data_IF_914909273952
#
_entry.id   IF_914909273952
#
_cell.length_a   1.000
_cell.length_b   1.000
_cell.length_c   1.000
_cell.angle_alpha   90.00
_cell.angle_beta   90.00
_cell.angle_gamma   90.00
#
_symmetry.space_group_name_H-M   'P 1'
#
loop_
_entity.id
_entity.type
_entity.pdbx_description
1 polymer ?
#
# COMPACT_ATOMS: atom_id res chain seq x y z
N UNK A 1 6.94 20.55 -28.54
CA UNK A 1 5.71 20.88 -27.54
C UNK A 1 6.37 20.83 -26.06
N UNK A 2 6.43 21.90 -25.42
CA UNK A 2 7.18 22.13 -24.41
C UNK A 2 7.58 21.16 -23.45
N UNK A 3 8.61 20.15 -23.19
CA UNK A 3 8.39 19.32 -22.34
C UNK A 3 8.59 19.68 -21.04
N UNK A 4 9.55 20.79 -20.59
CA UNK A 4 9.49 21.34 -19.28
C UNK A 4 8.06 21.75 -19.28
N UNK A 5 6.55 21.88 -19.72
CA UNK A 5 5.46 22.43 -18.77
C UNK A 5 5.13 21.34 -18.75
N UNK A 6 5.11 20.21 -19.14
CA UNK A 6 4.57 19.19 -19.04
C UNK A 6 5.21 18.46 -17.76
N UNK A 7 6.81 18.51 -17.42
CA UNK A 7 7.20 18.26 -16.45
C UNK A 7 6.95 18.95 -15.11
N UNK A 8 6.45 20.25 -15.13
CA UNK A 8 6.21 20.96 -14.13
C UNK A 8 4.64 21.24 -13.49
N UNK A 9 3.77 20.47 -14.65
CA UNK A 9 2.34 19.85 -14.50
C UNK A 9 2.27 18.43 -13.29
N UNK A 10 3.42 17.92 -13.50
CA UNK A 10 3.54 16.60 -12.62
C UNK A 10 3.81 16.80 -10.86
N UNK A 11 4.87 18.51 -10.77
CA UNK A 11 4.97 18.47 -9.63
C UNK A 11 3.63 18.44 -8.34
N UNK A 12 3.90 17.79 -7.33
CA UNK A 12 2.72 17.35 -6.47
C UNK A 12 2.57 18.97 -5.55
N UNK A 13 0.72 18.71 -6.42
CA UNK A 13 0.45 20.26 -5.87
C UNK A 13 0.05 19.94 -4.25
N UNK A 14 -0.48 18.98 -3.39
CA UNK A 14 -0.56 19.14 -2.09
C UNK A 14 0.96 19.67 -1.72
N UNK A 15 2.20 19.42 -1.67
CA UNK A 15 3.66 19.56 -0.96
C UNK A 15 4.14 20.75 -1.45
N UNK A 16 3.67 21.25 -2.96
CA UNK A 16 4.01 23.06 -2.75
C UNK A 16 3.01 23.82 -2.07
N UNK A 17 1.47 22.99 -2.16
CA UNK A 17 0.67 24.42 -0.98
C UNK A 17 1.27 24.61 -0.16
N UNK A 18 1.49 23.50 0.83
CA UNK A 18 2.14 23.03 2.68
C UNK A 18 3.37 23.80 2.24
N UNK A 19 3.95 24.05 1.31
CA UNK A 19 5.14 24.77 1.51
C UNK A 19 4.78 26.13 1.39
N UNK A 20 3.64 26.14 0.58
CA UNK A 20 2.75 27.90 0.60
C UNK A 20 2.31 28.01 1.75
N UNK A 21 2.22 27.42 2.81
CA UNK A 21 1.86 27.67 4.42
C UNK A 21 -0.08 27.00 4.54
N UNK A 22 0.49 25.92 3.38
CA UNK A 22 -1.63 25.63 3.68
C UNK A 22 -1.53 24.20 4.26
N UNK A 23 -2.74 24.40 5.06
CA UNK A 23 -2.59 23.00 6.09
C UNK A 23 -3.90 22.31 5.79
N UNK A 24 -3.37 21.00 5.74
CA UNK A 24 -4.37 19.58 5.75
C UNK A 24 -5.55 19.66 6.27
N UNK A 25 -6.62 19.92 6.38
CA UNK A 25 -8.04 19.75 6.89
C UNK A 25 -8.30 18.19 6.95
N UNK A 26 -7.46 17.47 7.50
CA UNK A 26 -7.86 16.01 7.57
C UNK A 26 -9.36 15.03 8.23
N UNK A 27 -10.14 15.92 8.94
CA UNK A 27 -11.36 16.12 9.02
C UNK A 27 -12.25 15.92 7.50
N UNK A 28 -11.79 16.63 6.66
CA UNK A 28 -12.74 16.99 5.24
C UNK A 28 -11.60 15.93 4.21
N UNK A 29 -10.50 15.40 4.28
CA UNK A 29 -9.42 15.29 3.44
C UNK A 29 -9.83 13.68 3.25
N UNK A 30 -10.41 13.04 2.11
CA UNK A 30 -10.71 11.76 1.77
C UNK A 30 -9.20 11.30 0.99
N UNK A 31 -9.00 9.81 0.85
CA UNK A 31 -7.84 9.27 0.12
C UNK A 31 -7.22 9.85 -1.21
N UNK A 32 -8.03 10.49 -2.32
CA UNK A 32 -8.21 10.63 -3.07
C UNK A 32 -8.23 12.15 -3.20
N UNK A 33 -8.55 13.01 -2.53
CA UNK A 33 -8.93 14.36 -2.14
C UNK A 33 -8.60 15.07 -0.65
N UNK A 34 -7.79 15.77 -0.98
CA UNK A 34 -7.11 16.19 -0.11
C UNK A 34 -7.99 18.25 0.15
N UNK A 35 -8.24 17.98 1.25
CA UNK A 35 -8.88 19.53 1.80
C UNK A 35 -7.44 20.77 2.74
N UNK A 36 -7.58 21.30 2.10
CA UNK A 36 -6.39 22.53 2.32
C UNK A 36 -6.80 23.75 2.57
N UNK A 37 -6.42 24.66 3.75
CA UNK A 37 -6.71 25.78 4.20
C UNK A 37 -5.64 26.45 4.59
N UNK A 38 -6.04 27.97 4.40
CA UNK A 38 -5.05 28.76 4.50
C UNK A 38 -5.62 30.33 4.63
N UNK A 39 -5.87 30.95 5.58
CA UNK A 39 -6.24 32.24 5.62
C UNK A 39 -7.50 32.55 5.37
N UNK A 40 -8.34 31.63 5.20
CA UNK A 40 -9.43 31.65 4.77
C UNK A 40 -9.80 31.00 2.94
N UNK A 41 -8.88 30.75 2.30
CA UNK A 41 -8.79 30.41 1.41
C UNK A 41 -8.96 28.81 1.77
N UNK A 42 -9.36 28.22 0.48
CA UNK A 42 -10.19 26.61 1.16
C UNK A 42 -9.98 25.82 -0.39
N UNK A 43 -9.30 25.06 -0.59
CA UNK A 43 -9.21 24.37 -1.66
C UNK A 43 -9.50 22.58 -1.17
N UNK A 44 -9.28 21.68 -2.73
CA UNK A 44 -9.95 20.49 -2.43
C UNK A 44 -8.86 19.91 -3.72
N UNK A 45 -7.72 19.55 -3.50
CA UNK A 45 -6.81 18.52 -4.10
C UNK A 45 -7.28 17.05 -4.59
N UNK A 46 -7.49 16.85 -6.05
CA UNK A 46 -7.33 15.77 -6.41
C UNK A 46 -5.85 15.18 -6.41
N UNK A 47 -5.59 14.24 -5.99
CA UNK A 47 -3.97 14.20 -6.18
C UNK A 47 -3.73 12.94 -7.17
N UNK A 48 -4.81 12.49 -7.73
CA UNK A 48 -4.74 11.47 -8.84
C UNK A 48 -4.68 12.07 -10.49
N UNK A 49 -5.64 13.55 -9.96
CA UNK A 49 -5.46 13.99 -11.48
C UNK A 49 -4.53 15.36 -11.56
N UNK A 50 -3.90 15.43 -10.09
CA UNK A 50 -3.14 16.47 -9.86
C UNK A 50 -3.53 17.99 -9.91
N UNK A 51 -4.55 18.48 -10.13
CA UNK A 51 -5.81 19.08 -9.97
C UNK A 51 -6.41 20.30 -8.98
N UNK A 52 -6.55 20.93 -8.63
CA UNK A 52 -7.16 21.75 -7.18
C UNK A 52 -8.56 22.46 -7.97
N UNK A 53 -9.35 22.33 -6.82
CA UNK A 53 -10.55 23.11 -7.17
C UNK A 53 -10.63 24.57 -5.50
N UNK A 54 -10.87 25.55 -6.09
CA UNK A 54 -11.43 26.11 -4.92
C UNK A 54 -13.37 26.02 -4.17
N UNK A 55 -13.34 25.88 -2.68
CA UNK A 55 -14.49 25.93 -1.79
C UNK A 55 -15.33 26.94 -1.69
N UNK A 56 -14.24 27.95 -2.47
CA UNK A 56 -15.06 29.32 -2.04
C UNK A 56 -15.65 30.45 -3.52
N UNK A 57 -14.60 29.86 -4.67
CA UNK A 57 -14.57 30.46 -5.65
C UNK A 57 -14.72 28.95 -7.28
N UNK A 58 -15.62 28.59 -8.00
CA UNK A 58 -15.84 27.82 -9.26
C UNK A 58 -14.88 27.99 -9.95
N UNK A 59 -14.76 29.21 -10.04
CA UNK A 59 -13.79 29.61 -11.16
C UNK A 59 -12.09 29.07 -11.16
N UNK A 60 -12.13 29.02 -9.60
CA UNK A 60 -10.86 29.35 -9.24
C UNK A 60 -10.40 27.56 -8.92
N UNK A 61 -9.79 27.11 -10.10
CA UNK A 61 -9.87 25.52 -10.22
C UNK A 61 -9.04 25.52 -11.24
N UNK A 62 -7.82 24.25 -11.08
CA UNK A 62 -7.06 24.09 -12.63
C UNK A 62 -6.04 23.36 -11.82
N UNK A 63 -4.71 23.05 -12.73
CA UNK A 63 -2.98 22.51 -11.93
C UNK A 63 -2.71 23.58 -11.44
N UNK A 64 -1.50 22.93 -10.92
CA UNK A 64 -0.16 23.82 -9.84
C UNK A 64 -0.18 24.98 -10.68
N UNK A 65 -0.11 25.12 -11.81
CA UNK A 65 0.23 26.67 -12.52
C UNK A 65 -0.40 27.35 -12.42
N UNK A 66 -2.00 27.25 -12.73
CA UNK A 66 -3.25 27.71 -12.19
C UNK A 66 -3.30 28.27 -10.90
N UNK A 67 -2.87 27.31 -10.25
CA UNK A 67 -2.85 27.53 -8.61
C UNK A 67 -2.00 28.79 -8.22
N UNK A 68 -0.01 28.46 -8.68
CA UNK A 68 0.72 29.96 -8.90
C UNK A 68 0.22 31.17 -9.47
N UNK A 69 -0.74 31.26 -10.30
CA UNK A 69 -1.02 32.14 -10.84
C UNK A 69 -2.43 32.87 -10.37
N UNK A 70 -3.15 32.01 -10.04
CA UNK A 70 -3.99 32.96 -9.27
C UNK A 70 -3.53 33.51 -7.51
N UNK A 71 -2.78 32.53 -6.78
CA UNK A 71 -2.41 33.04 -5.60
C UNK A 71 -1.28 33.97 -5.38
N UNK A 72 -0.43 34.25 -6.51
CA UNK A 72 1.12 35.11 -6.71
C UNK A 72 0.79 36.47 -7.64
N UNK A 73 -0.07 35.79 -8.39
CA UNK A 73 -0.20 36.97 -9.99
C UNK A 73 0.92 36.34 -10.67
N UNK A 74 1.58 35.62 -10.68
CA UNK A 74 2.91 35.16 -11.64
C UNK A 74 2.68 34.96 -13.37
N UNK A 75 3.37 35.10 -13.99
CA UNK A 75 3.39 35.02 -15.62
C UNK A 75 3.66 33.61 -15.82
N UNK A 76 3.93 33.21 -16.58
CA UNK A 76 4.20 32.00 -17.09
C UNK A 76 6.00 31.55 -16.91
N UNK A 77 6.73 32.72 -17.07
CA UNK A 77 8.45 32.22 -16.90
C UNK A 77 8.56 32.53 -15.80
N UNK A 78 7.44 33.55 -14.85
CA UNK A 78 7.95 33.39 -13.23
C UNK A 78 7.45 32.44 -12.76
N UNK A 79 6.74 31.53 -12.89
CA UNK A 79 6.19 30.07 -12.80
C UNK A 79 7.32 29.19 -12.92
N UNK A 80 7.54 29.30 -14.01
CA UNK A 80 8.64 28.10 -14.64
C UNK A 80 10.00 28.55 -13.53
N UNK A 81 10.39 29.57 -13.30
CA UNK A 81 11.85 29.47 -12.48
C UNK A 81 11.45 29.50 -10.83
N UNK A 82 10.15 29.29 -10.68
CA UNK A 82 9.82 29.17 -9.05
C UNK A 82 9.52 27.63 -8.63
N UNK A 83 8.86 27.09 -9.41
CA UNK A 83 8.94 25.61 -9.83
C UNK A 83 9.90 24.54 -10.04
N UNK A 84 11.32 25.40 -10.85
CA UNK A 84 12.36 24.27 -11.28
C UNK A 84 13.06 24.18 -9.93
N UNK A 85 13.23 24.86 -9.05
CA UNK A 85 13.85 24.10 -7.83
C UNK A 85 13.11 22.24 -7.22
N UNK A 86 11.51 22.47 -7.42
CA UNK A 86 10.92 20.92 -7.29
C UNK A 86 10.92 20.31 -8.19
N UNK A 87 11.46 20.72 -9.54
CA UNK A 87 12.25 19.44 -10.68
C UNK A 87 13.49 18.95 -10.79
N UNK A 88 14.34 19.57 -9.62
CA UNK A 88 16.23 18.80 -9.02
C UNK A 88 15.23 17.94 -7.74
N UNK A 89 14.44 18.03 -7.36
CA UNK A 89 14.42 17.22 -5.89
C UNK A 89 13.79 16.17 -6.25
N UNK A 90 13.52 15.73 -7.73
CA UNK A 90 13.52 14.50 -8.26
C UNK A 90 13.87 13.92 -8.96
N UNK A 91 15.31 14.19 -9.32
CA UNK A 91 16.42 13.85 -10.74
C UNK A 91 17.48 13.27 -9.67
N UNK A 92 18.11 13.58 -8.27
CA UNK A 92 19.17 13.18 -7.85
C UNK A 92 18.88 12.56 -6.22
N UNK A 93 19.36 11.12 -5.89
CA UNK A 93 18.47 10.78 -4.75
C UNK A 93 19.50 11.12 -3.26
N UNK A 94 19.49 12.16 -2.70
CA UNK A 94 19.72 12.94 -1.52
C UNK A 94 18.86 13.63 -0.50
N UNK A 95 18.35 12.75 0.39
CA UNK A 95 17.85 12.96 1.76
C UNK A 95 16.80 14.45 1.58
N UNK A 96 15.41 13.86 2.01
CA UNK A 96 14.55 15.36 2.79
C UNK A 96 14.92 15.64 3.99
N UNK A 97 15.46 16.70 4.37
CA UNK A 97 15.53 16.69 5.42
C UNK A 97 13.74 17.25 6.52
N UNK A 98 13.74 16.86 7.16
CA UNK A 98 12.74 17.07 8.32
C UNK A 98 11.72 18.14 8.01
N UNK A 99 10.41 17.17 7.43
CA UNK A 99 9.17 17.41 7.87
C UNK A 99 9.50 17.08 9.79
N UNK A 100 8.86 17.78 10.47
CA UNK A 100 8.81 17.11 11.83
C UNK A 100 8.12 15.91 11.50
N UNK A 101 8.94 14.64 11.34
CA UNK A 101 8.30 13.24 11.98
C UNK A 101 7.29 13.51 13.31
N UNK A 102 6.31 13.21 12.84
CA UNK A 102 5.31 12.08 13.89
C UNK A 102 6.80 11.19 13.78
N UNK A 103 7.47 11.02 14.89
CA UNK A 103 8.36 9.45 15.15
C UNK A 103 7.71 8.83 14.47
N UNK A 104 8.09 8.11 13.87
CA UNK A 104 7.52 7.00 12.73
C UNK A 104 7.87 6.19 13.97
N UNK A 105 6.19 5.59 14.80
CA UNK A 105 5.88 5.12 16.19
C UNK A 105 6.77 3.87 16.25
N UNK A 106 7.69 4.04 17.14
CA UNK A 106 8.65 2.61 16.78
C UNK A 106 7.95 1.37 16.65
N UNK A 107 7.85 0.56 15.95
CA UNK A 107 7.03 -0.50 15.70
C UNK A 107 7.25 -1.55 16.87
N UNK A 108 5.78 -1.54 17.84
CA UNK A 108 6.01 -2.58 19.02
C UNK A 108 4.58 -4.14 18.48
N UNK A 109 5.26 -4.91 17.98
CA UNK A 109 4.12 -6.06 18.29
C UNK A 109 3.43 -6.13 19.26
N UNK A 110 1.61 -6.38 18.10
CA UNK A 110 0.70 -6.58 19.54
C UNK A 110 0.68 -7.53 20.42
N UNK A 111 0.51 -7.09 21.55
CA UNK A 111 0.68 -8.24 23.04
C UNK A 111 0.00 -9.06 22.54
N UNK A 112 0.99 -10.12 22.22
CA UNK A 112 0.04 -12.42 22.48
C UNK A 112 -0.97 -12.39 23.67
N UNK A 113 -1.74 -12.57 23.26
CA UNK A 113 -2.82 -13.10 23.95
C UNK A 113 -3.15 -14.68 23.81
N UNK A 114 -2.37 -16.10 24.59
CA UNK A 114 -2.87 -17.01 24.48
C UNK A 114 -4.29 -17.54 24.45
N UNK A 115 -4.55 -16.77 25.25
CA UNK A 115 -6.80 -17.18 25.38
C UNK A 115 -7.12 -17.09 24.54
N UNK A 116 -6.80 -16.40 23.65
CA UNK A 116 -7.98 -15.41 22.28
C UNK A 116 -7.14 -16.48 21.32
N UNK A 117 -5.98 -17.37 21.28
CA UNK A 117 -5.50 -18.16 19.68
C UNK A 117 -6.48 -19.25 19.59
N UNK A 118 -7.38 -19.93 20.54
CA UNK A 118 -8.25 -20.74 19.71
C UNK A 118 -9.18 -20.61 19.09
N UNK A 119 -9.83 -18.91 19.38
CA UNK A 119 -10.78 -18.06 18.39
C UNK A 119 -9.94 -17.28 17.25
N UNK A 120 -9.22 -17.51 17.29
CA UNK A 120 -8.37 -17.01 15.82
C UNK A 120 -7.84 -18.10 14.88
N UNK A 121 -7.76 -19.52 15.41
CA UNK A 121 -7.78 -20.75 14.57
C UNK A 121 -8.69 -21.14 14.47
N UNK A 122 -9.89 -21.06 15.43
CA UNK A 122 -10.69 -21.34 14.92
C UNK A 122 -11.37 -20.73 13.97
N UNK A 123 -11.44 -19.62 13.79
CA UNK A 123 -11.99 -18.44 13.14
C UNK A 123 -11.11 -18.93 11.26
N UNK A 124 -9.87 -19.27 11.07
CA UNK A 124 -8.97 -19.69 9.74
C UNK A 124 -9.09 -20.67 9.65
N UNK A 125 -9.47 -21.83 10.36
CA UNK A 125 -9.80 -23.43 10.00
C UNK A 125 -11.09 -23.50 9.70
N UNK A 126 -11.96 -22.70 10.35
CA UNK A 126 -13.55 -22.93 9.69
C UNK A 126 -14.46 -22.29 9.02
N UNK A 127 -13.76 -20.31 9.49
CA UNK A 127 -14.61 -19.60 8.29
C UNK A 127 -13.76 -19.22 6.98
N UNK A 128 -12.17 -19.78 7.48
CA UNK A 128 -11.36 -19.28 5.95
C UNK A 128 -10.85 -20.13 5.70
N UNK A 129 -11.41 -21.27 5.88
CA UNK A 129 -11.16 -23.18 5.45
C UNK A 129 -9.30 -23.60 5.19
N UNK A 130 -8.42 -22.69 5.93
CA UNK A 130 -7.33 -22.62 6.07
C UNK A 130 -6.70 -23.97 6.79
N UNK A 131 -6.11 -25.10 6.42
CA UNK A 131 -5.62 -26.09 6.97
C UNK A 131 -4.60 -26.21 8.13
N UNK A 132 -4.64 -26.60 9.09
CA UNK A 132 -4.84 -26.66 10.23
C UNK A 132 -3.22 -26.76 10.88
N UNK A 133 -2.78 -27.69 10.00
CA UNK A 133 -0.98 -27.72 9.95
C UNK A 133 -0.26 -26.50 9.54
N UNK A 134 -0.85 -25.81 8.71
CA UNK A 134 0.23 -24.69 8.16
C UNK A 134 -0.20 -23.51 8.90
N UNK A 135 -1.08 -23.63 9.54
CA UNK A 135 -1.63 -22.33 10.89
C UNK A 135 -0.41 -22.43 12.23
N UNK A 136 -0.83 -23.82 11.99
CA UNK A 136 0.26 -24.33 13.59
C UNK A 136 1.72 -24.34 13.39
N UNK A 137 2.45 -24.38 12.16
CA UNK A 137 4.03 -24.22 11.58
C UNK A 137 3.80 -22.62 11.95
N UNK A 138 2.94 -21.54 11.65
CA UNK A 138 2.87 -20.19 11.68
C UNK A 138 2.98 -19.69 13.37
N UNK A 139 1.99 -20.31 13.90
CA UNK A 139 1.64 -20.33 15.80
C UNK A 139 3.12 -20.62 16.16
N UNK A 140 4.02 -21.72 15.78
CA UNK A 140 4.90 -22.48 16.57
C UNK A 140 6.51 -21.46 16.42
N UNK A 141 6.24 -21.17 15.23
CA UNK A 141 7.28 -19.43 14.90
C UNK A 141 7.28 -18.37 14.86
N UNK A 142 5.82 -17.76 15.98
CA UNK A 142 5.95 -16.87 16.95
C UNK A 142 5.26 -15.51 15.59
N UNK A 143 4.84 -16.69 14.42
CA UNK A 143 4.52 -15.70 12.45
C UNK A 143 3.17 -15.31 12.67
N UNK A 144 2.34 -15.75 13.16
CA UNK A 144 0.79 -15.78 13.51
C UNK A 144 0.19 -16.01 14.80
N UNK A 145 -0.52 -14.93 15.92
CA UNK A 145 -0.99 -15.16 16.59
C UNK A 145 -2.02 -14.25 17.41
N UNK A 146 -2.87 -14.34 18.27
CA UNK A 146 -3.89 -13.70 18.67
C UNK A 146 -3.44 -12.05 19.19
N UNK A 147 -4.17 -11.03 18.97
CA UNK A 147 -4.29 -9.95 20.18
C UNK A 147 -5.11 -9.71 21.42
N UNK A 148 -5.06 -8.86 21.84
CA UNK A 148 -6.02 -8.35 22.91
C UNK A 148 -7.62 -8.38 22.37
N UNK A 149 -7.80 -8.17 21.08
CA UNK A 149 -9.10 -7.55 20.77
C UNK A 149 -9.37 -8.73 19.43
N UNK A 150 -8.66 -9.85 19.91
CA UNK A 150 -8.70 -11.27 19.05
C UNK A 150 -8.53 -11.03 17.83
N UNK A 151 -7.76 -9.96 17.10
CA UNK A 151 -6.77 -9.90 15.82
C UNK A 151 -6.11 -11.18 15.32
N UNK A 152 -6.38 -11.64 14.36
CA UNK A 152 -5.21 -12.45 13.69
C UNK A 152 -3.67 -11.79 13.37
N UNK A 153 -3.00 -11.63 13.74
CA UNK A 153 -1.50 -11.17 13.85
C UNK A 153 -0.46 -11.99 13.11
N UNK A 154 0.20 -11.07 12.06
CA UNK A 154 0.34 -12.01 10.78
C UNK A 154 1.83 -10.94 10.84
N UNK A 155 3.11 -11.32 11.13
CA UNK A 155 4.19 -10.59 11.80
C UNK A 155 4.55 -10.44 9.80
N UNK A 156 5.07 -8.99 9.75
CA UNK A 156 6.00 -8.67 8.65
C UNK A 156 7.46 -8.39 8.69
N UNK A 157 7.84 -9.18 8.01
CA UNK A 157 9.58 -9.15 8.72
C UNK A 157 10.58 -8.39 6.87
N UNK A 158 11.84 -7.76 7.68
CA UNK A 158 12.80 -7.67 6.66
C UNK A 158 14.23 -8.22 6.90
N UNK A 159 15.60 -7.73 6.00
CA UNK A 159 16.30 -8.31 6.70
C UNK A 159 17.02 -8.04 7.89
N UNK A 160 16.57 -6.74 9.09
CA UNK A 160 16.64 -6.40 10.31
C UNK A 160 15.83 -7.32 11.19
N UNK A 161 14.71 -8.26 10.82
CA UNK A 161 13.61 -8.78 11.52
C UNK A 161 12.33 -8.30 11.65
N UNK A 162 11.69 -8.51 12.50
CA UNK A 162 10.15 -7.91 12.67
C UNK A 162 9.96 -6.41 12.42
N UNK A 163 9.17 -6.17 11.69
CA UNK A 163 8.75 -4.41 11.12
C UNK A 163 8.10 -4.40 11.75
N UNK A 164 6.34 -5.02 11.23
CA UNK A 164 5.27 -4.37 11.49
C UNK A 164 4.32 -5.81 11.49
N UNK A 165 3.03 -5.82 11.50
CA UNK A 165 2.33 -6.58 11.29
C UNK A 165 0.81 -6.41 10.93
N UNK A 166 0.41 -7.32 9.78
CA UNK A 166 -0.96 -6.86 9.42
C UNK A 166 -1.91 -7.50 10.47
N UNK A 167 -3.16 -6.91 10.52
CA UNK A 167 -4.10 -7.56 11.25
C UNK A 167 -5.68 -8.15 10.54
N UNK A 168 -6.01 -8.82 10.64
CA UNK A 168 -7.44 -9.30 10.45
C UNK A 168 -8.18 -9.87 11.83
N UNK A 169 -8.94 -8.52 11.78
CA UNK A 169 -10.54 -8.40 12.89
C UNK A 169 -10.92 -9.95 12.53
N UNK A 170 -11.96 -10.58 13.61
CA UNK A 170 -12.46 -11.75 13.78
C UNK A 170 -13.74 -11.65 14.33
N UNK A 171 -13.83 -10.52 14.45
CA UNK A 171 -15.77 -10.35 15.09
C UNK A 171 -16.28 -8.93 14.95
N UNK A 172 -17.33 -8.92 14.50
CA UNK A 172 -17.89 -7.42 14.70
C UNK A 172 -17.91 -6.92 12.96
N UNK A 173 -17.41 -7.42 12.28
CA UNK A 173 -17.04 -6.51 10.78
C UNK A 173 -15.90 -6.76 10.64
N UNK A 174 -15.55 -7.21 9.20
CA UNK A 174 -14.17 -7.49 8.44
C UNK A 174 -13.10 -6.47 8.75
N UNK A 175 -12.62 -6.29 9.98
CA UNK A 175 -11.16 -5.12 9.97
C UNK A 175 -10.02 -6.01 9.35
N UNK A 176 -9.47 -4.97 8.60
CA UNK A 176 -8.34 -5.11 7.89
C UNK A 176 -7.32 -3.76 8.22
N UNK A 177 -6.19 -3.93 8.67
CA UNK A 177 -5.33 -3.35 8.64
C UNK A 177 -4.04 -3.82 8.96
N UNK A 178 -2.98 -2.24 9.48
CA UNK A 178 -2.02 -2.59 10.35
C UNK A 178 -1.73 -2.49 11.82
N UNK A 179 -0.58 -3.22 12.73
CA UNK A 179 -0.42 -2.69 13.75
C UNK A 179 0.39 -1.51 13.69
N UNK A 180 -0.25 -0.40 14.51
CA UNK A 180 0.60 0.58 15.09
C UNK A 180 2.09 1.07 15.10
N UNK A 181 2.12 1.78 13.84
CA UNK A 181 3.79 1.62 13.56
C UNK A 181 4.59 0.68 12.69
N UNK A 182 3.48 -0.18 11.82
CA UNK A 182 4.01 -0.71 11.04
C UNK A 182 3.62 0.16 9.56
N UNK A 183 4.64 -0.03 8.26
CA UNK A 183 4.15 0.49 7.36
C UNK A 183 4.65 -0.89 6.05
N UNK A 184 4.22 -0.69 5.03
CA UNK A 184 4.33 -1.54 3.76
C UNK A 184 5.47 -1.58 3.06
N UNK A 185 6.24 -0.35 3.15
CA UNK A 185 7.44 -0.03 3.02
C UNK A 185 8.42 -1.06 3.55
N UNK A 186 8.07 -1.05 5.00
CA UNK A 186 9.16 -1.39 5.50
C UNK A 186 9.60 -2.91 5.90
N UNK A 187 8.71 -4.04 5.37
CA UNK A 187 8.69 -5.22 5.18
C UNK A 187 7.28 -6.05 4.94
N UNK A 188 6.91 -7.05 4.99
CA UNK A 188 5.80 -7.85 4.69
C UNK A 188 5.78 -9.24 5.06
N UNK A 189 4.80 -9.76 5.33
CA UNK A 189 4.14 -10.84 5.89
C UNK A 189 4.56 -12.25 4.36
N UNK A 190 5.79 -13.06 5.22
CA UNK A 190 6.19 -14.34 3.87
C UNK A 190 5.71 -15.69 4.32
N UNK A 191 5.31 -16.56 3.21
CA UNK A 191 5.99 -17.78 3.41
C UNK A 191 6.89 -18.02 2.53
N UNK A 192 8.40 -18.92 3.90
CA UNK A 192 8.75 -19.03 2.42
C UNK A 192 9.18 -20.38 1.86
N UNK A 193 9.98 -20.07 0.72
CA UNK A 193 10.00 -21.24 0.12
C UNK A 193 11.15 -21.27 -0.74
N UNK A 194 11.87 -22.29 -2.14
CA UNK A 194 12.88 -21.95 -2.47
C UNK A 194 12.69 -21.55 -4.48
N UNK A 195 11.92 -21.23 -4.31
CA UNK A 195 10.89 -21.35 -6.00
C UNK A 195 11.20 -19.95 -5.97
N UNK A 196 9.45 -19.27 -7.38
CA UNK A 196 9.55 -18.09 -7.65
C UNK A 196 8.88 -17.18 -6.68
N UNK A 197 8.86 -15.81 -6.50
CA UNK A 197 7.79 -14.75 -5.50
C UNK A 197 6.53 -14.64 -6.20
N UNK A 198 6.05 -15.43 -5.55
CA UNK A 198 4.21 -14.94 -6.00
C UNK A 198 4.40 -13.45 -4.71
N UNK A 199 3.59 -12.55 -5.34
CA UNK A 199 3.06 -11.57 -4.63
C UNK A 199 1.12 -11.35 -4.78
N UNK A 200 0.73 -11.34 -3.22
CA UNK A 200 -0.64 -12.01 -2.91
C UNK A 200 -1.51 -10.36 -2.13
N UNK A 201 -2.04 -9.90 -2.12
CA UNK A 201 -2.34 -8.44 -1.46
C UNK A 201 -3.03 -8.92 0.25
N UNK A 202 -3.29 -10.06 0.57
CA UNK A 202 -3.19 -10.40 2.37
C UNK A 202 -2.86 -11.48 2.69
N UNK A 203 -2.32 -12.19 3.81
CA UNK A 203 -2.05 -13.00 4.48
C UNK A 203 -3.08 -14.37 4.57
N UNK A 204 -3.70 -13.82 4.21
CA UNK A 204 -5.20 -14.90 4.20
C UNK A 204 -4.95 -15.52 2.78
N UNK A 205 -4.63 -14.83 2.20
CA UNK A 205 -4.76 -15.07 0.38
C UNK A 205 -3.28 -15.44 0.50
N UNK A 206 -2.22 -15.34 1.32
CA UNK A 206 -1.16 -16.06 0.94
C UNK A 206 -1.14 -17.39 1.54
N UNK A 207 -1.72 -17.81 1.98
CA UNK A 207 -2.64 -18.90 3.07
C UNK A 207 -3.03 -19.58 1.97
N UNK A 208 -3.85 -19.25 1.52
CA UNK A 208 -4.48 -20.03 0.50
C UNK A 208 -3.99 -20.42 -0.89
N UNK A 209 -3.36 -19.45 -1.45
CA UNK A 209 -2.63 -19.42 -2.40
C UNK A 209 -1.80 -20.53 -2.29
N UNK A 210 -1.19 -20.80 -1.10
CA UNK A 210 -0.13 -22.07 -0.46
C UNK A 210 -0.34 -23.41 -0.45
N UNK A 211 -1.96 -23.08 0.27
CA UNK A 211 -2.53 -24.52 -0.07
C UNK A 211 -3.16 -24.86 -1.37
N UNK A 212 -3.95 -24.39 -1.78
CA UNK A 212 -4.60 -24.03 -3.29
C UNK A 212 -3.73 -25.24 -4.26
N UNK A 213 -2.62 -24.56 -4.51
CA UNK A 213 -1.69 -25.03 -5.37
C UNK A 213 -0.50 -26.28 -4.69
N UNK A 214 -0.11 -26.21 -3.46
CA UNK A 214 0.90 -26.90 -2.65
C UNK A 214 2.43 -26.58 -3.73
N UNK A 215 2.87 -25.06 -3.77
CA UNK A 215 3.90 -25.01 -4.52
C UNK A 215 4.71 -24.81 -3.44
N UNK A 216 6.42 -24.31 -4.00
CA UNK A 216 7.43 -24.45 -3.22
C UNK A 216 7.88 -22.74 -3.22
N UNK A 217 6.90 -21.92 -3.78
CA UNK A 217 7.60 -20.48 -4.50
C UNK A 217 7.51 -19.77 -2.46
N UNK A 218 7.90 -18.58 -2.92
CA UNK A 218 8.05 -18.14 -1.93
C UNK A 218 6.40 -16.97 -1.72
N UNK A 219 5.86 -16.72 -0.78
CA UNK A 219 4.68 -16.26 -0.94
C UNK A 219 4.26 -14.94 -0.13
N UNK A 220 4.52 -13.85 -0.90
CA UNK A 220 4.45 -12.52 -0.23
C UNK A 220 3.45 -11.98 0.31
N UNK A 221 2.95 -11.28 1.15
CA UNK A 221 1.40 -10.53 1.43
C UNK A 221 1.89 -8.90 1.53
N UNK A 222 1.32 -8.07 0.39
CA UNK A 222 1.64 -6.80 0.36
C UNK A 222 1.00 -6.03 1.40
N UNK A 223 0.24 -6.50 2.31
CA UNK A 223 -0.95 -5.90 3.13
C UNK A 223 -1.96 -4.98 2.49
N UNK A 224 -2.21 -5.67 1.18
CA UNK A 224 -3.18 -4.41 0.14
C UNK A 224 -2.83 -3.94 -0.61
N UNK A 225 -3.28 -3.82 -1.87
CA UNK A 225 -2.62 -3.50 -3.14
C UNK A 225 -1.70 -2.66 -2.87
N UNK A 226 -0.48 -3.19 -3.76
CA UNK A 226 0.54 -1.95 -4.57
C UNK A 226 1.00 -2.18 -5.66
N UNK A 227 1.08 -0.87 -6.36
CA UNK A 227 1.46 -0.77 -7.18
C UNK A 227 3.05 -0.93 -7.68
N UNK A 228 3.85 -0.32 -6.93
CA UNK A 228 5.04 -0.73 -6.62
C UNK A 228 5.85 -0.60 -5.56
N UNK A 229 5.81 -2.25 -5.14
CA UNK A 229 6.48 -1.70 -3.73
C UNK A 229 7.83 -1.91 -3.95
N UNK A 230 8.35 -1.37 -3.13
CA UNK A 230 9.98 -0.80 -2.99
C UNK A 230 11.11 -1.73 -2.95
N UNK A 231 10.27 -2.96 -3.00
CA UNK A 231 11.30 -4.27 -2.71
C UNK A 231 11.53 -5.21 -3.67
N UNK A 232 10.43 -4.46 -5.02
CA UNK A 232 10.39 -5.64 -6.17
C UNK A 232 11.42 -5.72 -6.71
N UNK A 233 12.63 -4.92 -7.28
CA UNK A 233 13.75 -4.44 -7.57
C UNK A 233 14.95 -5.96 -7.73
N UNK A 234 14.61 -6.08 -5.90
CA UNK A 234 15.56 -7.28 -4.90
C UNK A 234 14.59 -8.22 -5.49
N UNK A 235 13.78 -8.47 -5.78
CA UNK A 235 12.60 -9.46 -5.71
C UNK A 235 13.28 -10.36 -7.44
N UNK A 236 13.18 -9.20 -7.97
CA UNK A 236 13.06 -9.61 -9.56
C UNK A 236 14.77 -9.32 -10.10
N UNK A 237 16.04 -9.29 -9.29
CA UNK A 237 17.02 -9.61 -9.40
C UNK A 237 17.25 -11.29 -8.80
N UNK A 238 17.19 -11.99 -8.07
CA UNK A 238 16.62 -13.35 -7.02
C UNK A 238 16.10 -14.49 -8.15
N UNK A 239 14.95 -14.21 -8.81
CA UNK A 239 14.39 -14.89 -9.19
C UNK A 239 12.47 -14.26 -9.81
N UNK A 240 11.86 -15.22 -10.47
CA UNK A 240 10.90 -14.49 -11.21
C UNK A 240 10.03 -14.06 -9.97
N UNK A 241 8.94 -13.32 -10.60
CA UNK A 241 7.60 -12.49 -9.84
C UNK A 241 6.82 -12.63 -10.78
N UNK A 242 5.24 -13.25 -9.65
CA UNK A 242 4.49 -13.33 -10.59
C UNK A 242 3.74 -12.56 -9.12
N UNK A 243 2.49 -12.06 -10.01
CA UNK A 243 1.29 -11.16 -9.04
C UNK A 243 0.27 -11.68 -9.27
N UNK A 244 0.00 -12.03 -8.11
CA UNK A 244 -1.29 -13.07 -7.76
C UNK A 244 -2.21 -12.04 -6.98
N UNK A 245 -2.38 -10.52 -7.61
CA UNK A 245 -3.56 -9.67 -6.51
C UNK A 245 -5.08 -10.29 -6.93
N UNK A 246 -6.33 -10.15 -6.46
CA UNK A 246 -7.43 -9.74 -6.64
C UNK A 246 -7.99 -9.70 -7.78
N UNK A 247 -8.74 -10.43 -8.13
CA UNK A 247 -9.37 -10.68 -9.63
C UNK A 247 -10.72 -9.00 -9.74
N UNK A 248 -10.16 -7.76 -8.77
CA UNK A 248 -11.20 -7.11 -8.31
C UNK A 248 -10.61 -5.64 -9.92
N UNK A 249 -11.44 -4.61 -10.19
CA UNK A 249 -10.57 -2.92 -10.59
C UNK A 249 -8.91 -2.93 -10.04
N UNK A 250 -8.80 -2.75 -8.59
CA UNK A 250 -7.56 -2.16 -8.49
C UNK A 250 -6.21 -3.27 -8.16
N UNK A 251 -6.62 -4.77 -8.22
CA UNK A 251 -5.67 -5.55 -8.41
C UNK A 251 -5.38 -6.08 -9.86
N UNK A 252 -6.27 -5.54 -10.94
CA UNK A 252 -5.90 -5.39 -12.34
C UNK A 252 -5.32 -4.07 -12.81
N UNK A 253 -5.54 -2.88 -12.20
CA UNK A 253 -5.17 -1.33 -12.09
C UNK A 253 -3.41 -2.39 -12.01
N UNK A 254 -3.23 -2.24 -10.24
CA UNK A 254 -1.76 -2.21 -9.65
C UNK A 254 -0.77 -3.39 -10.56
N UNK A 255 -1.69 -4.72 -11.41
CA UNK A 255 -0.96 -5.59 -11.99
C UNK A 255 -0.05 -4.74 -13.18
N UNK A 256 -1.18 -3.84 -14.18
CA UNK A 256 -0.55 -2.90 -15.05
C UNK A 256 0.45 -2.01 -14.85
N UNK A 257 -0.02 -1.37 -13.61
CA UNK A 257 1.48 -0.41 -13.61
C UNK A 257 2.54 -1.39 -13.11
N UNK A 258 2.58 -2.54 -12.24
CA UNK A 258 3.80 -3.13 -12.19
C UNK A 258 4.50 -3.89 -13.71
N UNK A 259 3.59 -3.92 -14.88
CA UNK A 259 4.40 -4.71 -15.36
C UNK A 259 4.97 -3.86 -16.66
N UNK A 260 4.10 -2.17 -16.43
CA UNK A 260 4.45 -1.13 -17.16
C UNK A 260 6.00 -0.50 -16.97
N UNK A 261 6.69 -1.07 -15.48
CA UNK A 261 7.66 -0.68 -14.99
C UNK A 261 8.77 -2.26 -15.34
N UNK A 262 8.27 -3.45 -15.14
CA UNK A 262 8.71 -4.68 -14.94
C UNK A 262 7.95 -5.63 -15.61
N UNK A 263 7.87 -5.45 -17.03
CA UNK A 263 7.58 -6.50 -18.18
C UNK A 263 7.70 -7.62 -17.86
N UNK A 264 8.87 -8.18 -16.97
CA UNK A 264 9.00 -10.38 -16.70
C UNK A 264 7.99 -10.52 -15.64
N UNK A 265 6.83 -9.32 -15.21
CA UNK A 265 6.29 -10.03 -13.90
C UNK A 265 5.01 -10.32 -14.94
N UNK A 266 4.94 -12.06 -14.03
CA UNK A 266 3.86 -12.42 -14.66
C UNK A 266 2.27 -12.13 -13.60
N UNK A 267 1.33 -12.80 -14.33
CA UNK A 267 0.06 -12.65 -14.11
C UNK A 267 -0.64 -14.10 -13.36
N UNK A 268 -0.82 -14.17 -12.33
CA UNK A 268 -1.83 -14.71 -11.82
C UNK A 268 -3.16 -14.73 -11.03
N UNK A 269 -4.14 -14.95 -11.70
CA UNK A 269 -5.46 -14.49 -11.01
C UNK A 269 -6.53 -15.45 -10.42
N UNK A 270 -7.12 -14.92 -9.31
CA UNK A 270 -7.92 -16.02 -9.14
C UNK A 270 -9.24 -16.32 -9.88
N UNK A 271 -9.66 -17.17 -9.89
CA UNK A 271 -11.26 -17.04 -10.62
C UNK A 271 -12.01 -16.58 -9.78
N UNK A 272 -12.50 -16.28 -8.89
CA UNK A 272 -13.29 -15.56 -7.73
C UNK A 272 -12.46 -14.48 -7.32
N UNK A 273 -13.46 -14.04 -6.82
CA UNK A 273 -12.47 -12.43 -6.29
C UNK A 273 -11.32 -12.16 -5.81
N UNK A 274 -11.39 -13.28 -4.65
CA UNK A 274 -9.68 -13.65 -3.64
C UNK A 274 -9.50 -15.25 -3.92
N UNK A 275 -8.22 -15.65 -3.44
CA UNK A 275 -7.41 -16.56 -3.22
C UNK A 275 -8.75 -17.37 -2.33
N UNK A 276 -8.70 -16.54 -0.83
CA UNK A 276 -9.63 -17.44 0.39
C UNK A 276 -10.97 -17.46 -0.59
N UNK A 277 -11.57 -17.14 -1.15
CA UNK A 277 -12.78 -17.20 -1.05
C UNK A 277 -13.23 -18.73 -2.44
N UNK A 278 -11.61 -18.74 -3.26
CA UNK A 278 -11.51 -19.61 -4.08
C UNK A 278 -11.04 -21.03 -3.36
N UNK A 279 -10.39 -20.88 -2.30
CA UNK A 279 -10.66 -21.68 -1.06
C UNK A 279 -11.63 -22.08 -0.22
N UNK A 280 -12.22 -21.40 -0.05
CA UNK A 280 -13.56 -21.46 1.02
C UNK A 280 -14.44 -22.45 -0.21
N UNK A 281 -14.37 -21.98 -1.64
CA UNK A 281 -15.42 -22.91 -2.41
C UNK A 281 -14.96 -24.30 -2.58
N UNK A 282 -13.67 -24.29 -2.12
CA UNK A 282 -13.12 -25.71 -2.52
C UNK A 282 -12.43 -25.83 -4.25
N UNK A 283 -12.47 -24.99 -4.39
CA UNK A 283 -11.79 -24.54 -6.12
C UNK A 283 -10.44 -25.12 -6.21
N UNK A 284 -10.11 -26.18 -6.94
CA UNK A 284 -8.84 -26.70 -7.18
C UNK A 284 -8.38 -25.88 -8.10
N UNK A 285 -6.52 -25.20 -8.38
CA UNK A 285 -6.27 -24.36 -8.67
C UNK A 285 -5.27 -25.51 -10.19
N UNK A 286 -5.25 -24.30 -11.13
CA UNK A 286 -4.70 -25.45 -12.03
C UNK A 286 -3.10 -25.01 -12.19
N UNK A 287 -2.15 -25.67 -11.99
CA UNK A 287 -0.92 -25.32 -12.01
C UNK A 287 -0.48 -24.00 -13.46
N UNK A 288 -0.22 -23.23 -13.25
CA UNK A 288 0.84 -22.36 -14.55
C UNK A 288 2.00 -22.03 -14.04
#
# INVERSE_FOLDING_TARGET
MDEELKKLKQIDLVNYAIAQGYVIRKDKSVEKSIFLEKNGDKIVVNKIKNIYFSVVNTNDNGNIISFIQKRKGLNLGEIRKELRPYLTIFFSPTSPKKFESKKKSVFLPPPFVKDNLKFVINYLVNERKIDFDLLNRLTLKGMLYADNKCNCVFLMVNKNGIVGAELRGIFGGEFRGLAKGSSRDDGFFQISGTGSYVLVESAIDALSYKQIFNTDMHIISTAGVRFNPPYIDILLEKREVICAYDNDKKGKEAFKALITNYPSIKRHEPIKKDWNEMLTLGLVGEKK
#
